data_IF_968753230188
#
_entry.id   IF_968753230188
#
_cell.length_a   1.000
_cell.length_b   1.000
_cell.length_c   1.000
_cell.angle_alpha   90.00
_cell.angle_beta   90.00
_cell.angle_gamma   90.00
#
_symmetry.space_group_name_H-M   'P 1'
#
loop_
_entity.id
_entity.type
_entity.pdbx_description
1 polymer ?
#
# COMPACT_ATOMS: atom_id res chain seq x y z
N UNK A 1 101.52 67.06 -27.53
CA UNK A 1 100.08 67.72 -27.46
C UNK A 1 99.33 67.22 -28.64
N UNK A 2 98.70 65.95 -29.25
CA UNK A 2 97.91 65.72 -30.63
C UNK A 2 96.74 64.08 -30.01
N UNK A 3 95.97 64.42 -30.56
CA UNK A 3 94.59 63.92 -29.87
C UNK A 3 94.58 62.39 -31.22
N UNK A 4 93.78 61.35 -29.93
CA UNK A 4 92.92 60.18 -30.48
C UNK A 4 91.26 60.53 -30.41
N UNK A 5 90.85 60.07 -31.85
CA UNK A 5 89.48 60.52 -31.58
C UNK A 5 88.86 59.19 -31.98
N UNK A 6 87.94 58.45 -31.46
CA UNK A 6 87.01 57.28 -31.60
C UNK A 6 86.64 57.54 -32.57
N UNK A 7 85.74 56.31 -33.58
CA UNK A 7 84.74 56.50 -34.50
C UNK A 7 83.50 56.39 -33.92
N UNK A 8 82.77 57.30 -34.32
CA UNK A 8 81.22 56.80 -33.89
C UNK A 8 80.60 55.07 -34.89
N UNK A 9 79.34 54.43 -34.52
CA UNK A 9 78.93 53.56 -35.03
C UNK A 9 77.59 53.91 -35.16
N UNK A 10 77.33 53.67 -35.74
CA UNK A 10 75.79 54.38 -37.00
C UNK A 10 74.96 53.11 -36.86
N UNK A 11 73.60 53.70 -36.21
CA UNK A 11 72.63 52.30 -35.80
C UNK A 11 71.63 51.47 -36.95
N UNK A 12 71.67 50.27 -37.10
CA UNK A 12 71.11 49.64 -37.63
C UNK A 12 68.80 49.43 -37.22
N UNK A 13 68.47 50.08 -38.90
CA UNK A 13 67.27 49.80 -38.42
C UNK A 13 67.13 48.49 -38.92
N UNK A 14 65.52 48.28 -37.98
CA UNK A 14 64.76 46.74 -37.95
C UNK A 14 64.05 47.18 -38.85
N UNK A 15 63.35 46.59 -40.14
CA UNK A 15 62.20 46.17 -40.49
C UNK A 15 61.43 45.47 -40.11
N UNK A 16 60.19 45.94 -39.22
CA UNK A 16 58.75 44.93 -39.09
C UNK A 16 57.84 44.99 -39.62
N UNK A 17 57.68 43.25 -40.22
CA UNK A 17 56.80 43.25 -41.16
C UNK A 17 55.62 43.94 -40.62
N UNK A 18 54.30 43.93 -41.59
CA UNK A 18 52.62 44.81 -41.44
C UNK A 18 51.52 43.32 -40.87
N UNK A 19 52.49 42.29 -40.91
CA UNK A 19 51.19 41.30 -40.77
C UNK A 19 51.22 41.20 -39.38
N UNK A 20 51.55 41.24 -38.26
CA UNK A 20 51.63 40.97 -37.18
C UNK A 20 50.47 41.53 -36.48
N UNK A 21 49.87 43.03 -37.02
CA UNK A 21 48.35 43.71 -36.39
C UNK A 21 46.87 43.32 -36.35
N UNK A 22 47.43 42.45 -37.31
CA UNK A 22 45.78 42.02 -37.72
C UNK A 22 45.65 40.91 -36.88
N UNK A 23 46.47 39.93 -36.78
CA UNK A 23 45.96 39.09 -35.53
C UNK A 23 46.07 39.28 -34.11
N UNK A 24 46.23 39.88 -33.59
CA UNK A 24 46.20 40.61 -32.47
C UNK A 24 44.75 41.33 -32.24
N UNK A 25 44.49 41.81 -33.10
CA UNK A 25 43.00 42.48 -33.52
C UNK A 25 41.56 41.47 -33.10
N UNK A 26 41.82 40.44 -33.39
CA UNK A 26 40.86 39.39 -33.96
C UNK A 26 41.06 38.31 -32.66
N UNK A 27 42.12 38.11 -32.35
CA UNK A 27 42.34 37.62 -30.71
C UNK A 27 41.55 38.36 -29.31
N UNK A 28 41.56 39.77 -29.42
CA UNK A 28 41.23 40.63 -28.14
C UNK A 28 39.40 40.77 -28.71
N UNK A 29 39.39 40.61 -29.85
CA UNK A 29 37.78 40.78 -30.41
C UNK A 29 37.09 39.36 -29.80
N UNK A 30 37.85 37.98 -30.31
CA UNK A 30 37.08 37.13 -29.74
C UNK A 30 37.14 36.92 -28.33
N UNK A 31 37.99 37.00 -27.73
CA UNK A 31 38.28 37.33 -26.46
C UNK A 31 36.84 37.87 -25.82
N UNK A 32 37.14 39.13 -25.66
CA UNK A 32 35.95 40.10 -25.24
C UNK A 32 34.61 39.51 -25.71
N UNK A 33 34.19 39.13 -27.20
CA UNK A 33 33.07 37.96 -27.43
C UNK A 33 33.16 36.71 -26.40
N UNK A 34 33.56 36.28 -26.41
CA UNK A 34 33.74 34.78 -25.76
C UNK A 34 33.41 35.59 -24.06
N UNK A 35 34.02 36.38 -23.57
CA UNK A 35 33.66 36.95 -22.18
C UNK A 35 32.33 37.46 -21.88
N UNK A 36 32.11 37.55 -22.97
CA UNK A 36 30.33 38.79 -22.88
C UNK A 36 29.76 37.39 -22.83
N UNK A 37 29.67 36.26 -23.48
CA UNK A 37 29.09 35.34 -23.75
C UNK A 37 28.99 33.97 -22.75
N UNK A 38 29.80 33.95 -21.80
CA UNK A 38 29.91 33.09 -21.02
C UNK A 38 29.86 34.01 -19.37
N UNK A 39 28.95 35.24 -19.64
CA UNK A 39 28.49 35.89 -18.42
C UNK A 39 27.21 35.76 -18.02
N UNK A 40 26.01 35.57 -18.88
CA UNK A 40 24.82 35.59 -18.94
C UNK A 40 24.20 34.51 -18.15
N UNK A 41 24.76 33.25 -17.75
CA UNK A 41 24.48 32.56 -16.85
C UNK A 41 24.80 32.09 -15.89
N UNK A 42 24.79 32.86 -14.93
CA UNK A 42 24.57 32.79 -13.42
C UNK A 42 23.28 32.46 -13.15
N UNK A 43 23.13 31.06 -12.40
CA UNK A 43 21.94 30.81 -12.38
C UNK A 43 21.35 31.81 -11.18
N UNK A 44 20.53 32.44 -10.91
CA UNK A 44 19.36 32.89 -10.68
C UNK A 44 19.33 32.47 -9.55
N UNK A 45 19.59 31.94 -8.28
CA UNK A 45 19.68 31.51 -6.97
C UNK A 45 18.68 32.04 -6.45
N UNK A 46 17.40 32.23 -6.36
CA UNK A 46 16.50 32.86 -5.49
C UNK A 46 17.18 32.17 -4.04
N UNK A 47 17.68 32.83 -2.82
CA UNK A 47 18.07 32.49 -1.89
C UNK A 47 16.45 31.85 -0.97
N UNK A 48 15.60 31.64 -1.53
CA UNK A 48 14.70 31.07 -0.57
C UNK A 48 14.91 29.93 0.73
N UNK A 49 15.64 30.68 1.31
CA UNK A 49 15.49 30.15 3.16
C UNK A 49 14.57 30.09 3.85
N UNK A 50 14.41 29.12 4.41
CA UNK A 50 13.63 28.98 4.93
C UNK A 50 13.80 28.86 6.47
N UNK A 51 13.40 30.27 7.16
CA UNK A 51 13.67 30.70 8.46
C UNK A 51 12.97 29.73 9.76
N UNK A 52 12.52 28.89 9.33
CA UNK A 52 11.28 28.81 10.34
C UNK A 52 11.72 26.99 10.37
N UNK A 53 12.71 26.21 11.41
CA UNK A 53 12.04 25.22 11.72
C UNK A 53 11.66 24.78 12.41
N UNK A 54 9.86 25.02 12.73
CA UNK A 54 8.94 24.58 13.48
C UNK A 54 8.79 23.35 13.40
N UNK A 55 9.81 22.25 13.99
CA UNK A 55 9.24 20.85 14.31
C UNK A 55 7.97 20.19 14.68
N UNK A 56 6.99 20.14 14.12
CA UNK A 56 6.15 19.89 14.39
C UNK A 56 6.12 17.50 14.58
N UNK A 57 6.21 17.42 16.04
CA UNK A 57 6.03 16.08 16.44
C UNK A 57 4.62 15.54 16.16
N UNK A 58 4.00 14.95 15.68
CA UNK A 58 2.68 14.21 15.92
C UNK A 58 2.99 12.45 16.05
N UNK A 59 1.52 12.22 17.14
CA UNK A 59 2.15 10.43 17.29
C UNK A 59 0.72 10.17 16.16
N UNK A 60 0.86 8.96 15.39
CA UNK A 60 -0.67 8.46 14.59
C UNK A 60 -0.48 7.03 16.14
N UNK A 61 -1.78 6.85 15.60
CA UNK A 61 -2.02 5.74 16.18
C UNK A 61 -2.95 5.06 15.36
N UNK A 62 -2.59 3.81 15.19
CA UNK A 62 -4.15 3.26 13.94
C UNK A 62 -5.47 2.93 14.32
N UNK A 63 -6.41 3.08 14.37
CA UNK A 63 -7.54 2.60 14.31
C UNK A 63 -7.92 1.21 14.70
N UNK A 64 -8.57 1.46 15.91
CA UNK A 64 -8.76 -0.42 16.41
C UNK A 64 -10.13 -0.40 15.68
N UNK A 65 -10.10 -1.57 15.08
CA UNK A 65 -11.70 -2.10 14.60
C UNK A 65 -12.27 -3.01 15.42
N UNK A 66 -13.12 -3.54 16.73
CA UNK A 66 -13.20 -4.80 17.62
C UNK A 66 -13.82 -5.58 17.18
N UNK A 67 -13.26 -7.03 16.72
CA UNK A 67 -13.81 -8.13 16.40
C UNK A 67 -15.18 -8.43 17.23
N UNK A 68 -15.93 -8.80 16.32
CA UNK A 68 -17.15 -9.51 16.75
C UNK A 68 -16.95 -10.80 17.87
N UNK A 69 -17.70 -11.34 18.79
CA UNK A 69 -17.41 -12.02 19.37
C UNK A 69 -18.50 -13.31 19.30
N UNK A 70 -18.14 -14.53 19.67
CA UNK A 70 -18.79 -16.04 19.45
C UNK A 70 -19.65 -15.79 20.48
N UNK A 71 -20.81 -15.80 21.22
CA UNK A 71 -21.81 -15.88 21.71
C UNK A 71 -22.63 -16.93 22.46
N UNK A 72 -22.24 -18.43 21.20
CA UNK A 72 -22.77 -19.85 21.27
C UNK A 72 -21.20 -20.72 20.75
N UNK A 73 -21.61 -22.47 21.10
CA UNK A 73 -21.64 -22.99 20.02
C UNK A 73 -21.91 -22.72 19.08
N UNK A 74 -21.56 -23.15 17.77
CA UNK A 74 -21.79 -23.06 16.27
C UNK A 74 -22.63 -24.62 16.24
N UNK A 75 -23.61 -24.67 15.31
CA UNK A 75 -24.27 -25.86 15.42
C UNK A 75 -23.79 -26.25 13.71
N UNK A 76 -23.69 -27.26 13.53
CA UNK A 76 -24.04 -27.93 11.67
C UNK A 76 -25.53 -28.27 11.85
N UNK A 77 -26.30 -28.21 10.82
CA UNK A 77 -27.93 -28.65 10.87
C UNK A 77 -28.06 -29.17 9.49
N UNK A 78 -27.90 -30.53 9.38
CA UNK A 78 -27.85 -31.72 8.61
C UNK A 78 -29.76 -31.27 8.02
N UNK A 79 -29.69 -31.26 6.49
CA UNK A 79 -30.34 -31.02 5.83
C UNK A 79 -31.50 -32.14 5.68
N UNK A 80 -32.28 -32.02 4.64
CA UNK A 80 -33.06 -33.34 4.12
C UNK A 80 -32.21 -33.99 2.97
N UNK A 81 -31.49 -35.08 3.08
CA UNK A 81 -30.40 -35.64 2.46
C UNK A 81 -29.38 -34.58 1.84
N UNK A 82 -28.80 -33.89 2.52
CA UNK A 82 -27.90 -32.94 2.65
C UNK A 82 -28.55 -31.83 1.93
N UNK A 83 -29.65 -31.91 1.19
CA UNK A 83 -30.53 -30.34 0.66
C UNK A 83 -30.85 -29.52 2.13
N UNK A 84 -30.59 -28.13 2.11
CA UNK A 84 -30.65 -26.92 3.27
C UNK A 84 -29.96 -27.52 4.00
N UNK A 85 -28.45 -27.87 4.32
CA UNK A 85 -27.77 -28.30 5.23
C UNK A 85 -27.09 -26.72 5.21
N UNK A 86 -27.22 -26.50 6.66
CA UNK A 86 -26.32 -25.35 6.85
C UNK A 86 -25.56 -25.02 8.02
N UNK A 87 -24.27 -24.57 8.35
CA UNK A 87 -24.08 -23.89 9.72
C UNK A 87 -24.35 -22.58 10.47
N UNK A 88 -24.73 -23.02 11.40
CA UNK A 88 -25.32 -21.69 12.28
C UNK A 88 -24.45 -21.54 13.73
N UNK A 89 -24.10 -20.15 13.09
CA UNK A 89 -23.48 -19.07 14.12
C UNK A 89 -23.72 -18.46 15.46
N UNK A 90 -23.47 -18.24 16.08
CA UNK A 90 -24.70 -17.06 17.41
C UNK A 90 -23.39 -16.28 17.52
N UNK A 91 -22.79 -15.02 17.44
CA UNK A 91 -22.48 -14.04 17.33
C UNK A 91 -22.71 -12.80 17.91
N UNK A 92 -21.91 -11.88 18.53
CA UNK A 92 -22.16 -10.34 18.46
C UNK A 92 -21.58 -9.54 18.25
N UNK A 93 -21.88 -8.29 17.87
CA UNK A 93 -21.13 -6.87 17.07
C UNK A 93 -21.13 -6.53 18.72
N UNK A 94 -19.22 -5.76 18.28
CA UNK A 94 -19.18 -4.73 19.18
C UNK A 94 -20.20 -3.50 19.34
N UNK A 95 -20.05 -2.19 20.30
CA UNK A 95 -20.67 -1.38 20.66
C UNK A 95 -20.81 -0.55 19.17
N UNK A 96 -21.55 0.03 18.56
CA UNK A 96 -21.29 1.31 17.38
C UNK A 96 -21.26 1.00 15.93
N UNK A 97 -21.35 -0.76 15.87
CA UNK A 97 -20.96 -1.27 14.82
C UNK A 97 -22.69 -2.07 14.73
N UNK A 98 -22.71 -1.65 12.97
CA UNK A 98 -24.22 -2.40 12.49
C UNK A 98 -23.80 -3.38 11.66
N UNK A 99 -25.27 -4.61 11.12
CA UNK A 99 -24.74 -5.27 10.40
C UNK A 99 -24.43 -4.86 9.34
N UNK A 100 -24.47 -3.68 8.43
CA UNK A 100 -23.68 -3.39 7.42
C UNK A 100 -22.03 -2.86 7.02
N UNK A 101 -21.87 -3.17 8.53
CA UNK A 101 -19.87 -3.23 8.99
C UNK A 101 -19.81 -4.52 9.11
N UNK A 102 -20.67 -5.37 8.50
CA UNK A 102 -20.05 -6.93 8.85
C UNK A 102 -20.11 -7.66 7.41
N UNK A 103 -18.50 -8.62 7.41
CA UNK A 103 -18.59 -9.54 6.36
C UNK A 103 -18.49 -10.67 6.95
N UNK A 104 -18.47 -11.82 6.16
CA UNK A 104 -18.42 -13.40 6.02
C UNK A 104 -17.85 -13.76 5.15
N UNK A 105 -16.35 -14.01 5.97
CA UNK A 105 -15.13 -14.55 4.64
C UNK A 105 -15.29 -16.31 5.14
N UNK A 106 -14.94 -16.70 4.28
CA UNK A 106 -14.67 -18.17 4.16
C UNK A 106 -13.34 -18.41 3.36
N UNK A 107 -12.68 -19.28 4.03
CA UNK A 107 -11.51 -20.84 3.55
C UNK A 107 -11.32 -21.49 3.71
N UNK A 108 -10.79 -22.51 2.74
CA UNK A 108 -10.56 -24.23 3.27
C UNK A 108 -8.90 -24.33 4.50
N UNK A 109 -9.45 -25.02 5.26
CA UNK A 109 -8.27 -25.19 6.10
C UNK A 109 -7.35 -26.45 5.52
N UNK A 110 -6.00 -26.36 5.45
CA UNK A 110 -5.24 -27.38 5.00
C UNK A 110 -4.98 -27.05 3.35
N UNK A 111 -5.83 -25.79 2.76
CA UNK A 111 -5.28 -25.76 1.26
C UNK A 111 -3.84 -24.35 1.03
N UNK A 112 -3.89 -23.38 2.32
CA UNK A 112 -3.04 -22.84 2.60
C UNK A 112 -4.06 -21.05 2.40
N UNK A 113 -5.35 -21.24 1.45
CA UNK A 113 -5.90 -20.48 1.14
C UNK A 113 -6.27 -19.11 2.23
N UNK A 114 -5.99 -18.25 2.08
CA UNK A 114 -6.41 -16.73 2.39
C UNK A 114 -8.36 -16.34 2.89
N UNK A 115 -8.18 -16.03 4.03
CA UNK A 115 -9.86 -16.20 4.20
C UNK A 115 -10.30 -14.84 3.14
N UNK A 116 -11.16 -15.07 2.61
CA UNK A 116 -12.31 -14.70 1.41
C UNK A 116 -13.88 -14.03 1.73
N UNK A 117 -13.81 -13.14 0.70
CA UNK A 117 -15.36 -12.67 1.28
C UNK A 117 -16.25 -13.97 0.64
N UNK A 118 -16.91 -14.54 1.30
CA UNK A 118 -18.10 -15.17 0.77
C UNK A 118 -19.15 -15.17 -0.28
N UNK A 119 -18.42 -14.73 -1.59
CA UNK A 119 -19.14 -14.38 -2.79
C UNK A 119 -20.65 -14.71 -3.02
N UNK A 120 -21.84 -14.08 -3.36
CA UNK A 120 -22.79 -14.80 -3.46
C UNK A 120 -23.52 -14.91 -2.03
N UNK A 121 -23.15 -14.71 -0.65
CA UNK A 121 -24.00 -14.75 0.37
C UNK A 121 -24.21 -13.91 0.90
N UNK A 122 -25.63 -13.63 0.89
CA UNK A 122 -26.50 -12.18 1.83
C UNK A 122 -25.83 -12.33 3.36
N UNK A 123 -25.57 -11.39 4.31
CA UNK A 123 -25.47 -11.47 5.76
C UNK A 123 -26.73 -11.19 6.16
N UNK A 124 -27.33 -10.29 5.78
CA UNK A 124 -28.44 -9.49 6.48
C UNK A 124 -29.70 -10.49 5.84
N UNK A 125 -30.06 -11.01 4.90
CA UNK A 125 -30.54 -12.70 4.47
C UNK A 125 -30.34 -13.45 5.14
N UNK A 126 -29.44 -13.74 5.85
CA UNK A 126 -29.13 -15.01 6.64
C UNK A 126 -28.76 -14.92 8.00
N UNK A 127 -29.55 -13.71 8.68
CA UNK A 127 -28.90 -13.11 10.06
C UNK A 127 -30.13 -12.75 10.59
N UNK A 128 -30.35 -13.21 11.90
CA UNK A 128 -31.39 -12.81 12.68
C UNK A 128 -31.49 -12.22 14.06
N UNK A 129 -31.78 -11.35 14.48
CA UNK A 129 -31.73 -10.51 15.90
C UNK A 129 -32.35 -11.89 17.10
N UNK A 130 -31.05 -12.28 18.32
CA UNK A 130 -31.40 -12.42 19.23
C UNK A 130 -31.26 -12.01 20.53
N UNK A 131 -31.63 -12.65 21.82
CA UNK A 131 -31.72 -12.11 23.24
C UNK A 131 -29.91 -11.43 22.82
N UNK A 132 -29.00 -12.47 22.82
CA UNK A 132 -27.84 -12.90 23.31
C UNK A 132 -27.17 -12.31 22.23
N UNK A 133 -27.12 -11.26 20.99
CA UNK A 133 -26.57 -11.16 19.48
C UNK A 133 -27.58 -11.15 18.43
N UNK A 134 -26.50 -12.07 17.49
CA UNK A 134 -26.95 -12.67 16.40
C UNK A 134 -27.07 -13.74 16.11
N UNK A 135 -27.77 -14.15 15.11
CA UNK A 135 -27.56 -15.58 14.64
C UNK A 135 -27.72 -15.90 13.24
N UNK A 136 -26.74 -16.09 12.50
CA UNK A 136 -26.14 -16.31 11.07
C UNK A 136 -26.32 -18.12 11.04
N UNK A 137 -26.83 -18.14 9.68
CA UNK A 137 -27.17 -19.76 9.03
C UNK A 137 -26.38 -19.74 7.21
N UNK A 138 -25.10 -20.06 7.73
CA UNK A 138 -24.26 -20.03 6.19
C UNK A 138 -24.53 -21.58 5.64
N UNK A 139 -25.66 -20.99 4.40
CA UNK A 139 -25.89 -22.44 3.90
C UNK A 139 -24.81 -22.93 3.41
N UNK A 140 -24.81 -24.49 3.76
CA UNK A 140 -23.50 -25.38 2.66
C UNK A 140 -23.07 -25.85 1.46
N UNK A 141 -24.25 -25.55 0.48
CA UNK A 141 -24.55 -25.36 -0.48
C UNK A 141 -23.22 -24.75 -1.33
N UNK A 142 -23.32 -23.52 -0.49
CA UNK A 142 -22.28 -22.49 -0.92
C UNK A 142 -20.95 -22.84 -0.97
N UNK A 143 -20.54 -23.77 0.47
CA UNK A 143 -19.41 -24.70 0.48
C UNK A 143 -19.46 -25.61 0.35
N UNK A 144 -20.11 -26.48 0.00
CA UNK A 144 -19.79 -27.71 -1.06
C UNK A 144 -19.77 -27.77 -2.92
N UNK A 145 -19.89 -26.71 -2.82
CA UNK A 145 -19.65 -26.82 -4.78
C UNK A 145 -18.06 -26.06 -4.79
N UNK A 146 -17.60 -25.89 -3.86
CA UNK A 146 -15.89 -25.61 -3.77
C UNK A 146 -15.07 -26.61 -4.02
N UNK A 147 -15.37 -27.14 -2.97
CA UNK A 147 -13.81 -28.37 -2.42
C UNK A 147 -14.12 -29.59 -1.47
N UNK A 148 -15.70 -30.01 -2.29
CA UNK A 148 -15.34 -31.89 -2.33
C UNK A 148 -15.40 -32.24 -1.08
N UNK A 149 -16.62 -32.65 -0.85
CA UNK A 149 -16.86 -33.85 0.32
C UNK A 149 -15.86 -34.19 0.74
N UNK A 150 -15.49 -33.42 2.10
CA UNK A 150 -14.81 -34.04 3.04
C UNK A 150 -13.68 -32.73 3.88
N UNK A 151 -13.16 -31.68 3.21
CA UNK A 151 -12.51 -30.83 3.23
C UNK A 151 -13.55 -29.68 4.74
N UNK A 152 -12.65 -29.56 5.73
CA UNK A 152 -13.13 -28.61 6.53
C UNK A 152 -12.67 -27.12 5.97
N UNK A 153 -13.88 -26.67 6.58
CA UNK A 153 -14.19 -25.47 6.13
C UNK A 153 -14.35 -24.01 7.47
N UNK A 154 -12.96 -23.05 7.00
CA UNK A 154 -13.36 -22.16 8.13
C UNK A 154 -14.54 -21.11 7.42
N UNK A 155 -14.90 -20.72 8.19
CA UNK A 155 -15.92 -19.30 8.34
C UNK A 155 -15.56 -18.34 9.54
N UNK A 156 -15.37 -17.10 8.88
CA UNK A 156 -14.77 -16.09 9.30
C UNK A 156 -16.08 -14.70 9.52
N UNK A 157 -16.15 -14.46 10.76
CA UNK A 157 -17.36 -13.14 10.95
C UNK A 157 -16.39 -11.90 11.14
N UNK A 158 -16.10 -11.02 10.06
CA UNK A 158 -15.35 -9.61 10.57
C UNK A 158 -16.04 -8.44 10.32
N UNK A 159 -15.88 -7.68 11.04
CA UNK A 159 -16.33 -6.04 11.14
C UNK A 159 -15.23 -5.24 10.29
N UNK A 160 -15.68 -4.36 9.69
CA UNK A 160 -15.06 -3.40 8.20
C UNK A 160 -15.63 -2.22 8.89
N UNK A 161 -14.79 -1.28 8.36
CA UNK A 161 -15.00 0.33 8.95
C UNK A 161 -13.85 0.50 7.92
N UNK A 162 -14.60 1.43 6.94
CA UNK A 162 -14.16 1.79 5.76
C UNK A 162 -12.96 0.79 4.77
N UNK A 163 -12.14 1.37 5.17
CA UNK A 163 -10.95 0.21 4.69
C UNK A 163 -10.23 -0.44 5.76
N UNK A 164 -10.82 -0.40 6.85
CA UNK A 164 -10.07 -1.25 8.06
C UNK A 164 -10.87 -2.55 8.36
N UNK A 165 -10.30 -3.77 8.75
CA UNK A 165 -11.02 -4.70 9.14
C UNK A 165 -10.32 -5.32 10.75
N UNK A 166 -11.14 -5.94 11.11
CA UNK A 166 -10.94 -6.10 12.34
C UNK A 166 -9.75 -7.42 11.93
N UNK A 167 -8.88 -7.00 13.34
CA UNK A 167 -7.74 -8.11 13.53
C UNK A 167 -7.86 -9.63 13.71
N UNK A 168 -9.06 -9.77 14.42
CA UNK A 168 -9.74 -10.83 14.57
C UNK A 168 -10.84 -11.23 14.10
N UNK A 169 -11.73 -12.49 14.68
CA UNK A 169 -13.10 -12.44 13.42
C UNK A 169 -13.85 -13.51 14.67
N UNK A 170 -14.97 -13.48 15.10
CA UNK A 170 -15.46 -14.64 15.59
C UNK A 170 -15.50 -15.92 14.22
N UNK A 171 -14.46 -16.55 14.67
CA UNK A 171 -14.25 -18.00 13.44
C UNK A 171 -14.61 -19.49 14.17
N UNK A 172 -15.46 -19.88 12.64
CA UNK A 172 -15.86 -21.29 13.08
C UNK A 172 -15.01 -21.97 12.19
N UNK A 173 -15.10 -23.79 12.63
CA UNK A 173 -15.00 -24.28 11.73
C UNK A 173 -15.53 -25.29 11.26
N UNK A 174 -16.24 -25.93 10.27
CA UNK A 174 -16.94 -26.61 10.13
C UNK A 174 -16.91 -27.55 8.62
N UNK A 175 -17.25 -28.94 9.01
CA UNK A 175 -17.26 -29.71 8.08
C UNK A 175 -18.92 -30.48 7.61
N UNK A 176 -19.03 -30.27 6.05
CA UNK A 176 -20.12 -30.31 5.59
C UNK A 176 -20.44 -32.08 5.52
N UNK A 177 -20.06 -33.13 6.10
CA UNK A 177 -20.42 -34.48 6.32
C UNK A 177 -20.22 -34.83 4.99
N UNK A 178 -20.42 -36.49 5.09
CA UNK A 178 -20.27 -37.62 4.17
C UNK A 178 -21.67 -37.11 3.52
N UNK A 179 -21.83 -37.65 2.25
CA UNK A 179 -23.27 -37.67 1.48
C UNK A 179 -24.61 -37.71 2.10
N UNK A 180 -25.02 -36.99 2.16
CA UNK A 180 -26.78 -36.51 2.89
C UNK A 180 -26.68 -35.93 3.88
N UNK A 181 -25.11 -35.47 4.65
CA UNK A 181 -24.80 -34.14 5.69
C UNK A 181 -24.64 -35.02 7.31
N UNK A 182 -24.59 -36.58 7.03
CA UNK A 182 -23.89 -37.94 7.80
C UNK A 182 -22.52 -37.33 8.29
N UNK A 183 -22.50 -36.73 9.34
CA UNK A 183 -21.04 -36.65 10.30
C UNK A 183 -20.86 -35.00 10.04
N UNK A 184 -21.51 -34.22 9.36
CA UNK A 184 -21.22 -33.02 9.86
C UNK A 184 -20.99 -32.32 10.97
N UNK A 185 -19.81 -31.86 11.15
CA UNK A 185 -19.10 -31.15 12.58
C UNK A 185 -19.73 -29.28 12.49
N UNK A 186 -19.75 -28.72 13.88
CA UNK A 186 -19.18 -27.38 14.05
C UNK A 186 -18.09 -26.83 15.34
N UNK A 187 -17.22 -26.40 15.06
CA UNK A 187 -16.14 -26.13 16.22
C UNK A 187 -16.40 -24.26 15.97
N UNK A 188 -16.22 -24.07 17.11
CA UNK A 188 -15.61 -22.41 17.53
C UNK A 188 -13.95 -22.61 17.32
N UNK A 189 -13.13 -21.60 16.87
CA UNK A 189 -12.14 -21.43 16.67
C UNK A 189 -11.88 -20.39 17.79
N UNK A 190 -10.70 -20.50 18.55
CA UNK A 190 -10.26 -19.47 19.15
C UNK A 190 -9.32 -19.07 18.60
#
# INVERSE_FOLDING_TARGET
MKTTSLPQRAPRRRHVAPQARWAFGLVIVVITALSLVLSTNAPNFTAAHWHSSRAAAGAFQAGNVPAPTLTGQCQFRPGILGLGARVRIFWSLPDGYTLDDVEVHASTSGLGSVLAPLTGFSLSGNTVTTAQGYRTDVPTNLLGGLLGLGSELEIAIVVTDGSWTSQDAAAVASNAGLLAGIGGNCRNLT
#
